data_IF_787080455058
#
_entry.id   IF_787080455058
#
_cell.length_a   1.000
_cell.length_b   1.000
_cell.length_c   1.000
_cell.angle_alpha   90.00
_cell.angle_beta   90.00
_cell.angle_gamma   90.00
#
_symmetry.space_group_name_H-M   'P 1'
#
loop_
_entity.id
_entity.type
_entity.pdbx_description
1 polymer ?
#
# COMPACT_ATOMS: atom_id res chain seq x y z
N UNK A 1 -30.53 -9.04 -19.97
CA UNK A 1 -29.54 -8.62 -18.67
C UNK A 1 -28.28 -7.49 -19.34
N UNK A 2 -28.28 -6.65 -18.55
CA UNK A 2 -27.47 -5.64 -18.77
C UNK A 2 -25.64 -6.17 -18.97
N UNK A 3 -25.19 -6.58 -19.73
CA UNK A 3 -24.00 -7.32 -19.98
C UNK A 3 -23.24 -6.25 -19.97
N UNK A 4 -22.06 -6.45 -19.53
CA UNK A 4 -21.03 -4.59 -19.41
C UNK A 4 -19.94 -5.54 -20.83
N UNK A 5 -20.09 -4.24 -21.39
CA UNK A 5 -19.22 -4.50 -22.86
C UNK A 5 -18.41 -3.49 -23.08
N UNK A 6 -16.94 -3.81 -23.79
CA UNK A 6 -15.84 -3.03 -23.95
C UNK A 6 -14.71 -2.98 -22.95
N UNK A 7 -14.66 -4.37 -21.96
CA UNK A 7 -13.55 -4.15 -21.18
C UNK A 7 -12.70 -5.17 -21.79
N UNK A 8 -11.63 -4.93 -21.73
CA UNK A 8 -10.40 -5.73 -22.27
C UNK A 8 -9.51 -6.06 -20.94
N UNK A 9 -8.86 -6.99 -20.66
CA UNK A 9 -7.60 -7.60 -19.95
C UNK A 9 -6.36 -8.22 -20.73
N UNK A 10 -5.21 -7.65 -20.42
CA UNK A 10 -4.06 -8.49 -20.88
C UNK A 10 -2.92 -8.87 -19.24
N UNK A 11 -2.91 -10.20 -19.74
CA UNK A 11 -2.17 -10.81 -18.62
C UNK A 11 -0.47 -9.51 -18.55
N UNK A 12 -0.29 -9.28 -17.12
CA UNK A 12 1.14 -8.63 -17.18
C UNK A 12 1.88 -9.87 -17.40
N UNK A 13 2.14 -10.95 -17.28
CA UNK A 13 3.00 -12.07 -17.21
C UNK A 13 3.13 -12.84 -18.66
N UNK A 14 2.26 -12.67 -19.48
CA UNK A 14 2.40 -13.42 -20.38
C UNK A 14 2.92 -11.94 -21.43
N UNK A 15 4.51 -11.40 -21.71
CA UNK A 15 4.85 -10.83 -22.90
C UNK A 15 4.29 -11.38 -23.96
N UNK A 16 3.64 -10.47 -24.90
CA UNK A 16 2.66 -10.67 -26.61
C UNK A 16 1.53 -11.75 -26.22
N UNK A 17 0.47 -11.67 -24.56
CA UNK A 17 -0.45 -11.95 -24.91
C UNK A 17 -1.29 -11.35 -26.14
N UNK A 18 -2.69 -11.70 -26.43
CA UNK A 18 -3.27 -10.30 -27.14
C UNK A 18 -4.20 -9.99 -26.40
N UNK A 19 -4.77 -9.00 -25.95
CA UNK A 19 -6.33 -8.78 -25.18
C UNK A 19 -7.02 -9.15 -25.43
N UNK A 20 -7.79 -9.97 -24.50
CA UNK A 20 -8.91 -10.61 -24.54
C UNK A 20 -10.05 -10.14 -23.94
N UNK A 21 -11.77 -9.72 -25.22
CA UNK A 21 -12.49 -9.35 -24.00
C UNK A 21 -13.20 -10.28 -23.06
N UNK A 22 -13.38 -9.09 -21.91
CA UNK A 22 -14.27 -10.03 -21.27
C UNK A 22 -15.60 -9.59 -21.30
N UNK A 23 -16.45 -11.00 -21.16
CA UNK A 23 -17.56 -10.34 -20.75
C UNK A 23 -18.47 -10.83 -19.94
N UNK A 24 -19.34 -10.18 -18.88
CA UNK A 24 -19.83 -10.31 -17.58
C UNK A 24 -21.26 -9.49 -17.22
N UNK A 25 -22.20 -10.52 -16.57
CA UNK A 25 -22.83 -9.78 -15.79
C UNK A 25 -22.54 -8.90 -14.74
N UNK A 26 -21.49 -8.80 -14.28
CA UNK A 26 -20.97 -8.21 -13.37
C UNK A 26 -19.35 -8.44 -13.29
N UNK A 27 -18.91 -7.16 -13.17
CA UNK A 27 -17.17 -6.91 -13.15
C UNK A 27 -16.80 -6.52 -12.14
N UNK A 28 -15.62 -6.74 -11.78
CA UNK A 28 -14.48 -6.09 -10.85
C UNK A 28 -13.62 -5.62 -10.56
N UNK A 29 -13.14 -4.76 -11.16
CA UNK A 29 -11.65 -4.06 -11.22
C UNK A 29 -11.00 -4.14 -9.91
N UNK A 30 -9.95 -4.95 -9.83
CA UNK A 30 -9.26 -5.56 -8.56
C UNK A 30 -7.48 -5.37 -9.32
N UNK A 31 -7.25 -4.84 -10.42
CA UNK A 31 -6.02 -4.56 -10.69
C UNK A 31 -5.32 -4.23 -10.58
N UNK A 32 -6.00 -3.09 -9.32
CA UNK A 32 -4.44 -2.06 -8.22
C UNK A 32 -4.27 -1.18 -8.81
N UNK A 33 -3.29 -0.76 -8.23
CA UNK A 33 -3.01 1.14 -8.56
C UNK A 33 -2.54 1.10 -9.76
N UNK A 34 -2.37 -0.02 -11.01
CA UNK A 34 -2.12 0.14 -12.21
C UNK A 34 -3.39 -0.29 -12.79
N UNK A 35 -4.40 -0.21 -12.53
CA UNK A 35 -5.90 0.06 -13.21
C UNK A 35 -6.06 1.02 -14.38
N UNK A 36 -6.17 0.35 -15.58
CA UNK A 36 -6.76 1.31 -16.58
C UNK A 36 -8.19 1.49 -16.69
N UNK A 37 -9.23 1.48 -15.19
CA UNK A 37 -10.43 2.05 -15.24
C UNK A 37 -11.14 3.33 -15.78
N UNK A 38 -9.89 4.65 -14.99
CA UNK A 38 -9.99 5.81 -15.49
C UNK A 38 -10.11 5.97 -16.97
N UNK A 39 -9.05 5.58 -17.42
CA UNK A 39 -8.78 5.81 -18.55
C UNK A 39 -9.71 4.89 -19.66
N UNK A 40 -10.47 3.55 -19.77
CA UNK A 40 -11.58 3.37 -20.20
C UNK A 40 -12.74 3.78 -20.15
N UNK A 41 -13.02 4.42 -18.71
CA UNK A 41 -14.27 4.84 -18.53
C UNK A 41 -14.88 6.00 -19.17
N UNK A 42 -12.92 7.38 -19.63
CA UNK A 42 -13.29 8.11 -20.49
C UNK A 42 -13.11 7.59 -22.10
N UNK A 43 -12.39 7.24 -22.29
CA UNK A 43 -12.05 7.21 -24.17
C UNK A 43 -13.62 6.19 -24.56
N UNK A 44 -14.51 5.37 -23.61
CA UNK A 44 -15.73 4.63 -23.79
C UNK A 44 -16.79 5.32 -23.41
N UNK A 45 -17.06 6.34 -22.28
CA UNK A 45 -17.85 6.37 -21.85
C UNK A 45 -18.08 8.09 -21.13
N UNK A 46 -16.97 8.86 -22.35
CA UNK A 46 -17.20 10.30 -21.87
C UNK A 46 -17.02 10.59 -20.00
N UNK A 47 -16.49 9.79 -19.61
CA UNK A 47 -16.89 9.72 -17.95
C UNK A 47 -15.16 10.48 -17.20
N UNK A 48 -14.81 11.41 -16.82
CA UNK A 48 -13.81 11.57 -16.76
C UNK A 48 -14.29 11.82 -14.66
N UNK A 49 -13.07 10.71 -13.97
CA UNK A 49 -13.67 10.38 -12.82
C UNK A 49 -12.69 11.14 -12.05
N UNK A 50 -13.13 11.88 -11.15
CA UNK A 50 -12.43 12.54 -10.37
C UNK A 50 -11.53 12.47 -9.46
N UNK A 51 -10.36 12.39 -9.46
CA UNK A 51 -9.13 11.92 -8.85
C UNK A 51 -8.49 12.72 -7.92
N UNK A 52 -7.57 12.48 -6.58
CA UNK A 52 -6.46 13.17 -5.76
C UNK A 52 -5.81 12.25 -5.27
N UNK A 53 -4.15 13.01 -5.71
CA UNK A 53 -3.09 12.23 -5.16
C UNK A 53 -2.51 12.95 -4.40
N UNK A 54 -1.72 12.32 -3.44
CA UNK A 54 -0.57 12.74 -2.40
C UNK A 54 0.30 12.82 -2.50
N UNK A 55 1.72 13.62 -3.10
CA UNK A 55 3.00 12.97 -3.04
C UNK A 55 3.98 13.80 -2.06
N UNK A 56 4.43 12.97 -1.58
CA UNK A 56 5.41 13.45 -0.14
C UNK A 56 6.88 13.24 -0.30
N UNK A 57 6.81 12.25 -1.47
CA UNK A 57 8.40 12.55 -2.04
C UNK A 57 8.92 10.68 -1.08
N UNK A 58 7.77 10.06 -0.25
CA UNK A 58 8.43 8.99 0.39
C UNK A 58 9.57 7.94 -0.57
N UNK A 59 10.44 7.67 -0.29
CA UNK A 59 11.14 6.36 -0.49
C UNK A 59 11.37 5.34 0.77
N UNK A 60 11.71 4.03 0.68
CA UNK A 60 11.88 2.92 1.97
C UNK A 60 12.75 1.89 0.60
N UNK A 61 13.40 1.42 1.68
CA UNK A 61 14.54 -0.14 1.76
C UNK A 61 14.14 -1.13 2.66
N UNK A 62 13.32 -2.06 1.82
CA UNK A 62 12.96 -3.39 3.28
C UNK A 62 13.96 -4.53 2.69
N UNK A 63 14.23 -4.91 4.02
CA UNK A 63 14.91 -6.38 3.91
C UNK A 63 14.31 -7.21 5.02
N UNK A 64 14.83 -8.42 4.84
CA UNK A 64 14.26 -9.33 5.64
C UNK A 64 15.22 -9.62 6.87
N UNK A 65 15.72 -9.74 8.27
CA UNK A 65 16.78 -9.61 9.20
C UNK A 65 16.44 -10.89 10.62
N UNK A 66 17.55 -11.47 10.35
CA UNK A 66 17.21 -12.90 11.62
C UNK A 66 18.39 -11.89 12.48
N UNK A 67 17.79 -11.96 14.06
CA UNK A 67 18.47 -11.49 15.23
C UNK A 67 18.38 -12.51 16.69
N UNK A 68 19.87 -13.24 16.72
CA UNK A 68 19.23 -13.50 18.22
C UNK A 68 19.53 -12.55 19.22
N UNK A 69 19.69 -13.55 20.48
CA UNK A 69 19.61 -12.59 21.46
C UNK A 69 21.26 -12.31 21.82
N UNK A 70 21.63 -11.10 22.36
CA UNK A 70 22.88 -10.84 22.30
C UNK A 70 23.21 -10.59 23.56
N UNK A 71 22.20 -10.83 24.75
CA UNK A 71 22.81 -10.48 26.29
C UNK A 71 22.45 -8.77 26.36
N UNK A 72 22.27 -7.81 25.36
CA UNK A 72 22.25 -6.31 25.76
C UNK A 72 20.86 -6.65 25.94
N UNK A 73 20.07 -5.87 27.31
CA UNK A 73 18.75 -6.03 27.54
C UNK A 73 18.39 -4.63 26.63
N UNK A 74 18.88 -3.76 26.09
CA UNK A 74 18.13 -2.35 25.65
C UNK A 74 17.99 -3.37 23.78
N UNK A 75 19.06 -3.80 23.53
CA UNK A 75 18.71 -4.81 21.89
C UNK A 75 17.94 -5.65 21.64
N UNK A 76 17.98 -6.18 22.57
CA UNK A 76 16.91 -7.47 22.69
C UNK A 76 15.45 -7.65 23.27
N UNK A 77 15.33 -6.22 23.46
CA UNK A 77 13.35 -5.84 23.45
C UNK A 77 13.46 -5.23 22.42
N UNK A 78 14.25 -4.68 21.18
CA UNK A 78 13.71 -4.16 20.35
C UNK A 78 13.11 -5.34 19.13
N UNK A 79 11.74 -5.57 19.38
CA UNK A 79 11.26 -6.81 19.08
C UNK A 79 10.12 -6.22 17.53
N UNK A 80 9.61 -5.28 18.32
CA UNK A 80 8.84 -4.67 16.96
C UNK A 80 8.63 -3.05 17.23
N UNK A 81 8.32 -2.24 16.86
CA UNK A 81 7.95 -0.67 16.94
C UNK A 81 8.87 0.19 15.59
N UNK A 82 9.43 1.50 15.80
CA UNK A 82 9.81 2.31 14.94
C UNK A 82 10.00 3.79 15.10
N UNK A 83 11.42 4.38 14.71
CA UNK A 83 11.51 5.72 14.67
C UNK A 83 10.43 6.15 13.37
N UNK A 84 9.32 7.48 13.81
CA UNK A 84 9.08 7.89 12.77
C UNK A 84 9.98 9.18 12.21
N UNK A 85 9.18 9.46 10.79
CA UNK A 85 9.55 10.99 10.32
C UNK A 85 9.54 11.99 11.32
N UNK A 86 10.01 13.11 11.64
CA UNK A 86 9.59 14.08 12.28
C UNK A 86 10.25 15.82 11.54
N UNK A 87 9.05 16.00 10.84
CA UNK A 87 9.45 17.14 9.99
C UNK A 87 9.35 18.40 10.47
N UNK A 88 10.31 19.30 10.16
CA UNK A 88 11.55 19.60 9.44
C UNK A 88 12.49 18.96 10.03
N UNK A 89 12.66 18.08 11.41
CA UNK A 89 13.98 17.71 12.31
C UNK A 89 14.52 16.63 11.83
N UNK A 90 13.22 15.78 11.37
CA UNK A 90 14.35 14.37 10.84
C UNK A 90 13.64 13.65 10.03
N UNK A 91 13.74 13.86 8.46
CA UNK A 91 13.28 13.45 7.03
C UNK A 91 13.27 11.74 7.14
N UNK A 92 13.96 11.31 8.45
CA UNK A 92 14.25 9.62 8.12
C UNK A 92 13.58 9.04 9.31
N UNK A 93 13.30 7.44 9.23
CA UNK A 93 12.51 6.78 10.09
C UNK A 93 12.51 5.07 9.77
N UNK A 94 12.56 4.15 10.74
CA UNK A 94 12.42 2.94 10.61
C UNK A 94 11.32 1.88 11.34
N UNK A 95 10.91 1.42 10.91
CA UNK A 95 10.55 0.17 11.07
C UNK A 95 10.68 -1.18 11.14
N UNK A 96 10.61 -1.80 12.47
CA UNK A 96 10.92 -3.24 12.74
C UNK A 96 9.38 -4.03 13.05
N UNK A 97 8.56 -4.86 11.91
CA UNK A 97 7.81 -6.14 12.06
C UNK A 97 8.44 -7.67 11.98
N UNK A 98 8.07 -8.05 13.49
CA UNK A 98 8.58 -9.47 13.69
C UNK A 98 7.53 -10.28 12.47
N UNK A 99 8.15 -11.07 12.04
CA UNK A 99 7.62 -12.04 11.43
C UNK A 99 6.90 -13.69 11.67
N UNK A 100 8.35 -14.02 12.69
CA UNK A 100 8.75 -15.17 13.71
C UNK A 100 9.33 -15.75 14.51
N UNK A 101 9.04 -16.13 15.13
CA UNK A 101 10.40 -16.66 16.19
C UNK A 101 11.27 -17.47 15.86
N UNK A 102 12.44 -17.80 15.67
CA UNK A 102 13.37 -18.97 15.23
C UNK A 102 14.65 -19.59 16.61
N UNK A 103 14.62 -20.66 15.95
CA UNK A 103 15.73 -21.40 17.07
C UNK A 103 16.86 -21.39 16.24
N UNK A 104 17.88 -21.75 16.93
CA UNK A 104 19.40 -22.32 16.57
C UNK A 104 19.09 -24.02 16.71
N UNK A 105 19.98 -24.37 15.43
CA UNK A 105 19.84 -26.32 15.41
C UNK A 105 20.25 -26.71 16.97
N UNK A 106 21.25 -25.85 18.04
CA UNK A 106 21.06 -26.46 18.73
C UNK A 106 20.43 -25.76 20.44
N UNK A 107 18.97 -26.04 19.59
CA UNK A 107 18.14 -25.81 20.78
C UNK A 107 18.20 -24.54 21.99
N UNK A 108 18.97 -24.05 22.45
CA UNK A 108 19.49 -23.06 23.45
C UNK A 108 19.24 -21.58 23.23
N UNK A 109 18.85 -21.07 21.77
CA UNK A 109 19.18 -19.55 21.39
C UNK A 109 17.70 -19.44 20.71
N UNK A 110 16.61 -18.68 21.57
CA UNK A 110 15.64 -17.84 20.46
C UNK A 110 15.93 -16.86 19.65
N UNK A 111 15.81 -16.84 19.06
CA UNK A 111 16.21 -15.35 17.96
C UNK A 111 14.48 -14.97 17.32
N UNK A 112 14.57 -14.27 16.52
CA UNK A 112 13.83 -13.16 15.53
C UNK A 112 13.70 -13.34 14.13
N UNK A 113 13.26 -13.53 13.35
CA UNK A 113 13.19 -12.83 11.80
C UNK A 113 12.23 -11.60 11.88
N UNK A 114 12.56 -10.86 11.40
CA UNK A 114 12.11 -9.56 10.98
C UNK A 114 11.70 -9.07 9.94
N UNK A 115 10.61 -8.58 9.24
CA UNK A 115 10.89 -7.49 8.07
C UNK A 115 11.70 -5.91 8.56
N UNK A 116 12.38 -5.36 8.16
CA UNK A 116 13.03 -4.31 8.80
C UNK A 116 13.26 -3.12 7.09
N UNK A 117 12.30 -2.06 7.42
CA UNK A 117 12.30 -0.91 6.42
C UNK A 117 12.82 0.75 7.07
N UNK A 118 13.83 0.40 6.28
CA UNK A 118 14.58 2.41 6.57
C UNK A 118 13.64 3.08 5.67
N UNK A 119 13.05 4.26 5.90
CA UNK A 119 12.39 5.37 4.96
C UNK A 119 12.75 6.90 5.11
N UNK A 120 13.26 7.11 4.26
CA UNK A 120 13.07 8.91 4.12
C UNK A 120 11.86 9.43 3.72
N UNK A 121 11.67 10.93 3.71
CA UNK A 121 10.84 11.76 2.72
C UNK A 121 11.22 12.55 2.01
N UNK A 122 10.51 13.77 1.74
CA UNK A 122 10.96 14.82 0.68
C UNK A 122 11.86 14.36 -0.50
N UNK A 123 11.74 13.48 -0.78
CA UNK A 123 12.42 12.91 -2.21
C UNK A 123 13.65 12.38 -2.09
N UNK A 124 14.03 12.39 -0.53
CA UNK A 124 15.61 11.46 -0.18
C UNK A 124 15.35 9.50 -0.17
N UNK A 125 16.22 9.42 0.29
CA UNK A 125 16.40 7.70 -0.06
C UNK A 125 17.27 7.24 0.91
N UNK A 126 17.03 6.01 1.58
CA UNK A 126 18.56 4.69 2.28
C UNK A 126 18.95 4.86 1.25
N UNK A 127 19.99 3.75 1.20
CA UNK A 127 21.28 3.69 0.59
C UNK A 127 20.31 2.18 0.14
N UNK A 128 20.56 1.83 -0.86
CA UNK A 128 20.41 0.18 -1.58
C UNK A 128 21.11 -0.57 -2.10
N UNK A 129 22.32 -0.15 -2.47
CA UNK A 129 23.50 -1.31 -3.05
C UNK A 129 24.06 -1.84 -2.27
N UNK A 130 24.61 -1.89 -0.83
CA UNK A 130 24.70 -2.45 -0.11
C UNK A 130 24.29 -2.49 1.12
N UNK A 131 24.33 -3.41 2.46
CA UNK A 131 23.95 -3.36 3.94
C UNK A 131 24.73 -2.37 4.67
N UNK A 132 26.41 -2.18 4.32
CA UNK A 132 27.26 -1.91 4.41
C UNK A 132 27.03 -0.30 4.64
N UNK A 133 26.66 0.01 3.68
CA UNK A 133 26.13 1.38 3.17
C UNK A 133 24.72 2.32 3.78
N UNK A 134 24.09 1.22 4.18
CA UNK A 134 22.34 0.99 4.78
C UNK A 134 22.89 1.89 6.16
N UNK A 135 23.96 0.76 6.72
CA UNK A 135 24.11 0.61 7.68
C UNK A 135 25.22 1.77 8.28
N UNK A 136 25.55 2.17 7.59
CA UNK A 136 26.59 3.56 8.07
C UNK A 136 25.72 4.52 8.00
N UNK A 137 24.73 4.54 7.08
CA UNK A 137 23.44 5.48 6.95
C UNK A 137 22.80 5.78 8.15
N UNK A 138 22.31 4.79 8.15
CA UNK A 138 21.56 4.45 10.09
C UNK A 138 22.48 5.18 11.17
N UNK A 139 23.74 4.90 11.43
CA UNK A 139 24.75 5.12 12.13
C UNK A 139 24.44 6.53 11.99
N UNK A 140 24.33 7.40 10.80
CA UNK A 140 24.07 9.18 11.18
C UNK A 140 23.03 9.84 10.91
N UNK A 141 21.89 8.91 10.67
CA UNK A 141 20.36 9.60 10.20
C UNK A 141 19.61 8.46 11.02
N UNK A 142 18.96 7.76 12.15
CA UNK A 142 18.90 7.11 13.05
C UNK A 142 18.84 7.21 14.52
N UNK A 143 17.93 6.91 15.19
CA UNK A 143 19.06 7.10 16.89
C UNK A 143 19.57 5.83 16.97
N UNK A 144 20.62 5.97 17.58
CA UNK A 144 21.75 4.89 17.78
C UNK A 144 21.66 3.08 18.13
N UNK A 145 20.19 3.25 19.13
CA UNK A 145 19.73 1.91 19.06
C UNK A 145 19.84 1.27 17.87
N UNK A 146 18.98 1.66 17.00
CA UNK A 146 18.84 1.30 15.38
C UNK A 146 20.23 0.84 15.00
N UNK A 147 20.95 1.50 14.59
CA UNK A 147 22.67 1.28 14.55
C UNK A 147 22.75 0.13 15.06
N UNK A 148 23.00 -0.12 16.30
CA UNK A 148 23.44 -0.93 17.21
C UNK A 148 22.54 -2.57 16.98
N UNK A 149 21.19 -2.19 16.63
CA UNK A 149 20.54 -3.24 16.52
C UNK A 149 20.59 -4.11 15.38
N UNK A 150 20.94 -2.68 13.86
CA UNK A 150 21.28 -3.36 12.44
C UNK A 150 22.73 -3.93 12.53
N UNK A 151 23.81 -3.28 13.75
CA UNK A 151 25.21 -4.81 13.50
C UNK A 151 24.95 -5.38 14.33
N UNK A 152 23.56 -5.97 15.10
CA UNK A 152 23.71 -7.32 15.18
C UNK A 152 22.75 -8.06 14.35
N UNK A 153 21.98 -7.53 13.44
CA UNK A 153 21.30 -8.25 12.41
C UNK A 153 21.84 -8.70 11.34
N UNK A 154 21.47 -9.93 10.78
CA UNK A 154 21.92 -11.10 9.56
C UNK A 154 20.87 -10.81 8.63
N UNK A 155 21.13 -9.87 7.58
CA UNK A 155 20.93 -10.04 6.43
C UNK A 155 20.25 -11.56 5.31
N UNK A 156 18.74 -11.78 4.94
CA UNK A 156 18.72 -12.26 4.69
C UNK A 156 17.67 -12.63 3.31
N UNK A 157 18.27 -11.36 2.25
CA UNK A 157 18.04 -11.26 1.09
C UNK A 157 18.29 -10.08 0.27
N UNK A 158 18.20 -9.74 -0.75
CA UNK A 158 18.47 -8.44 -1.28
C UNK A 158 17.59 -7.20 -0.36
N UNK A 159 17.91 -5.62 -0.36
CA UNK A 159 17.47 -4.49 0.07
C UNK A 159 16.85 -4.25 -1.65
N UNK A 160 15.12 -4.25 -0.86
CA UNK A 160 14.23 -4.05 -1.43
C UNK A 160 14.24 -2.15 -1.96
N UNK A 161 14.42 -1.67 -2.61
CA UNK A 161 13.92 -0.20 -2.81
C UNK A 161 12.50 -0.42 -3.21
N UNK A 162 12.18 0.41 -2.16
CA UNK A 162 10.46 1.12 -2.90
C UNK A 162 10.67 2.86 -2.78
N UNK A 163 10.10 3.57 -3.86
CA UNK A 163 9.79 4.71 -4.57
C UNK A 163 9.01 5.52 -5.13
N UNK A 164 7.60 4.52 -4.97
CA UNK A 164 6.64 5.00 -5.80
C UNK A 164 4.92 5.14 -4.24
N UNK A 165 5.86 5.46 -3.27
CA UNK A 165 4.68 5.59 -1.82
C UNK A 165 4.28 7.11 -2.75
N UNK A 166 2.84 6.77 -2.89
CA UNK A 166 1.55 7.82 -3.34
C UNK A 166 0.42 7.09 -2.11
N UNK A 167 -0.51 7.95 -1.98
CA UNK A 167 -1.85 7.80 -1.59
C UNK A 167 -2.48 8.42 -2.64
N UNK A 168 -3.47 7.85 -3.70
CA UNK A 168 -4.35 8.05 -4.57
C UNK A 168 -6.00 7.78 -4.30
N UNK A 169 -6.91 8.95 -4.31
CA UNK A 169 -8.46 8.54 -4.01
C UNK A 169 -9.34 8.77 -5.37
N UNK A 170 -9.99 7.82 -6.07
CA UNK A 170 -10.85 8.29 -6.84
C UNK A 170 -12.20 8.66 -6.22
N UNK A 171 -13.08 9.22 -6.86
CA UNK A 171 -14.31 9.81 -6.00
C UNK A 171 -15.65 9.62 -7.02
N UNK A 172 -15.97 8.19 -6.97
CA UNK A 172 -16.79 7.50 -7.37
C UNK A 172 -18.37 7.81 -7.05
N UNK A 173 -18.03 8.46 -6.25
CA UNK A 173 -19.75 8.93 -5.75
C UNK A 173 -20.40 9.66 -6.37
N UNK A 174 -19.44 10.76 -6.82
CA UNK A 174 -19.68 11.69 -7.35
C UNK A 174 -20.06 11.87 -9.09
N UNK A 175 -20.18 10.66 -9.83
CA UNK A 175 -20.63 10.47 -10.72
C UNK A 175 -22.12 10.04 -10.90
N UNK A 176 -22.34 9.48 -9.59
CA UNK A 176 -23.95 8.94 -9.14
C UNK A 176 -24.47 7.83 -10.52
N UNK A 177 -25.85 8.41 -10.82
CA UNK A 177 -25.96 7.23 -11.95
C UNK A 177 -25.63 7.44 -13.64
N UNK A 178 -24.54 8.20 -13.30
CA UNK A 178 -23.78 8.01 -14.64
C UNK A 178 -22.64 6.88 -14.23
N UNK A 179 -22.47 6.25 -13.54
CA UNK A 179 -21.59 5.25 -13.43
C UNK A 179 -21.67 4.22 -14.19
N UNK A 180 -21.40 3.36 -14.81
CA UNK A 180 -21.47 2.06 -15.52
C UNK A 180 -22.59 1.31 -14.66
N UNK A 181 -23.46 0.41 -14.94
CA UNK A 181 -23.62 -0.78 -13.92
C UNK A 181 -23.01 -1.41 -13.97
N UNK A 182 -23.93 -2.60 -13.08
CA UNK A 182 -22.65 -4.12 -12.82
C UNK A 182 -20.96 -3.52 -12.87
N UNK A 183 -20.37 -2.53 -12.85
CA UNK A 183 -19.23 -2.83 -12.53
C UNK A 183 -18.79 -2.40 -11.44
N UNK A 184 -17.68 -2.04 -10.62
CA UNK A 184 -17.18 -1.75 -9.62
C UNK A 184 -15.81 -1.69 -9.55
N UNK A 185 -15.06 -0.85 -8.74
CA UNK A 185 -13.45 -0.68 -8.51
C UNK A 185 -12.87 -1.08 -7.18
N UNK A 186 -12.15 -2.03 -6.63
CA UNK A 186 -11.80 -2.90 -5.18
C UNK A 186 -10.16 -2.63 -5.57
N UNK A 187 -9.88 -2.37 -3.88
CA UNK A 187 -8.37 -1.95 -3.14
C UNK A 187 -7.63 -1.07 -4.09
N UNK A 188 -6.65 -1.43 -4.49
CA UNK A 188 -5.71 -0.22 -4.57
C UNK A 188 -6.39 0.51 -6.33
N UNK A 189 -7.13 -0.47 -6.66
CA UNK A 189 -8.25 0.15 -8.50
C UNK A 189 -8.82 1.67 -7.89
N UNK A 190 -9.33 1.14 -7.06
CA UNK A 190 -10.29 2.59 -5.78
C UNK A 190 -9.66 3.62 -5.13
N UNK A 191 -8.70 2.81 -3.90
CA UNK A 191 -8.03 4.04 -3.40
C UNK A 191 -6.58 3.49 -3.10
N UNK A 192 -5.48 4.16 -3.74
CA UNK A 192 -3.86 3.80 -3.37
C UNK A 192 -3.52 4.31 -1.78
N UNK A 193 -2.91 3.26 -1.18
CA UNK A 193 -2.40 4.39 0.13
C UNK A 193 -0.86 4.00 0.04
N UNK A 194 -0.16 4.84 1.03
CA UNK A 194 1.47 4.58 1.43
C UNK A 194 1.27 3.71 2.50
N UNK A 195 2.68 2.50 2.27
CA UNK A 195 2.77 1.56 3.08
C UNK A 195 2.42 1.38 4.46
N UNK A 196 3.04 3.07 4.63
CA UNK A 196 3.34 3.25 6.17
C UNK A 196 2.24 3.16 7.35
N UNK A 197 1.04 3.16 7.19
CA UNK A 197 -0.25 2.78 7.65
C UNK A 197 -1.16 1.56 7.84
N UNK A 198 -0.08 0.57 7.02
CA UNK A 198 -0.90 -0.80 6.68
C UNK A 198 -2.51 -0.60 6.15
N UNK A 199 -2.79 0.26 5.89
CA UNK A 199 -3.97 0.18 5.27
C UNK A 199 -4.81 -0.07 3.74
N UNK A 200 -3.17 -0.44 3.11
CA UNK A 200 -3.67 -1.25 2.31
C UNK A 200 -3.72 -2.91 1.97
N UNK A 201 -4.11 -3.08 2.50
CA UNK A 201 -4.74 -4.46 3.00
C UNK A 201 -5.96 -4.50 3.90
N UNK A 202 -6.29 -3.69 4.86
CA UNK A 202 -7.29 -3.65 5.78
C UNK A 202 -8.27 -3.00 5.04
N UNK A 203 -7.83 -2.02 3.90
CA UNK A 203 -8.99 -1.23 3.25
C UNK A 203 -10.13 -2.08 2.34
N UNK A 204 -9.16 -2.93 1.58
CA UNK A 204 -9.82 -3.89 0.42
C UNK A 204 -10.68 -5.58 1.14
N UNK A 205 -9.62 -5.87 2.55
CA UNK A 205 -10.78 -6.55 3.26
C UNK A 205 -12.27 -5.82 3.45
N UNK A 206 -11.73 -4.71 4.33
CA UNK A 206 -13.62 -3.67 4.61
C UNK A 206 -14.58 -3.86 3.42
N UNK A 207 -14.04 -3.75 1.80
CA UNK A 207 -14.52 -3.30 0.74
C UNK A 207 -15.47 -4.81 0.70
N UNK A 208 -14.36 -6.14 0.30
CA UNK A 208 -15.01 -7.05 0.30
C UNK A 208 -16.08 -7.59 1.27
N UNK A 209 -15.76 -7.53 2.24
CA UNK A 209 -16.74 -7.89 3.46
C UNK A 209 -17.96 -6.64 3.12
N UNK A 210 -18.57 -5.59 2.77
CA UNK A 210 -19.41 -4.60 2.29
C UNK A 210 -19.84 -5.32 1.17
N UNK A 211 -19.07 -5.42 0.35
CA UNK A 211 -19.52 -5.78 -1.26
C UNK A 211 -20.44 -7.25 -0.68
N UNK A 212 -19.56 -7.89 -0.55
CA UNK A 212 -20.68 -9.63 0.25
C UNK A 212 -21.93 -9.50 0.38
N UNK A 213 -22.21 -8.45 1.46
CA UNK A 213 -23.33 -7.73 1.98
C UNK A 213 -23.87 -7.43 0.81
N UNK A 214 -23.67 -6.20 0.16
CA UNK A 214 -24.32 -6.13 -0.70
C UNK A 214 -25.33 -7.06 -1.72
N UNK A 215 -23.98 -7.99 -2.33
CA UNK A 215 -24.47 -8.58 -3.40
C UNK A 215 -25.07 -9.39 -2.77
N UNK A 216 -25.40 -10.38 -1.31
CA UNK A 216 -25.92 -11.21 -1.15
C UNK A 216 -27.12 -10.54 -0.77
N UNK A 217 -27.37 -9.05 -0.55
CA UNK A 217 -29.37 -8.85 -0.29
C UNK A 217 -29.71 -8.20 -1.79
N UNK A 218 -28.93 -8.13 -2.57
CA UNK A 218 -29.51 -7.63 -4.01
C UNK A 218 -29.10 -8.40 -5.41
N UNK A 219 -28.26 -9.54 -5.14
CA UNK A 219 -28.12 -10.40 -6.43
C UNK A 219 -29.10 -10.68 -7.26
N UNK A 220 -30.35 -10.44 -6.78
CA UNK A 220 -31.47 -10.73 -8.32
C UNK A 220 -32.03 -9.53 -8.69
N UNK A 221 -31.32 -8.47 -8.65
CA UNK A 221 -31.52 -6.93 -9.20
C UNK A 221 -30.14 -6.30 -9.07
N UNK A 222 -29.01 -7.02 -9.88
CA UNK A 222 -27.39 -5.93 -10.83
C UNK A 222 -27.76 -4.70 -10.47
N UNK A 223 -28.50 -4.14 -11.50
CA UNK A 223 -28.87 -3.00 -11.75
C UNK A 223 -28.65 -1.98 -10.79
N UNK A 224 -28.69 -2.18 -9.28
CA UNK A 224 -28.16 -1.12 -8.49
C UNK A 224 -26.78 -1.40 -7.47
N UNK A 225 -26.25 -3.09 -7.44
CA UNK A 225 -25.08 -2.90 -6.58
C UNK A 225 -23.77 -2.13 -6.55
N UNK A 226 -23.38 -1.47 -7.97
CA UNK A 226 -22.23 -0.67 -8.46
C UNK A 226 -22.93 0.16 -7.36
N UNK A 227 -24.00 0.95 -7.77
CA UNK A 227 -24.13 2.54 -7.20
C UNK A 227 -24.31 2.13 -5.47
N UNK A 228 -25.12 1.73 -5.06
CA UNK A 228 -25.03 1.48 -3.33
C UNK A 228 -23.50 0.76 -2.78
N UNK A 229 -22.71 0.39 -3.63
CA UNK A 229 -21.56 -0.09 -3.20
C UNK A 229 -20.44 1.26 -3.66
N UNK A 230 -20.37 1.70 -4.55
CA UNK A 230 -19.71 2.86 -4.63
C UNK A 230 -20.22 3.97 -3.29
N UNK A 231 -21.26 3.77 -2.98
CA UNK A 231 -21.67 4.83 -1.77
C UNK A 231 -20.82 4.49 -0.45
N UNK A 232 -20.80 2.98 -0.53
CA UNK A 232 -20.75 2.70 0.73
C UNK A 232 -18.62 2.50 0.99
N UNK A 233 -18.59 1.81 -0.19
CA UNK A 233 -16.80 2.07 0.00
C UNK A 233 -16.26 3.67 -0.40
N UNK A 234 -17.25 4.47 -0.44
CA UNK A 234 -16.41 6.06 -0.73
C UNK A 234 -16.71 6.45 1.18
N UNK A 235 -17.45 5.72 2.30
CA UNK A 235 -17.27 6.02 3.42
C UNK A 235 -16.34 5.67 4.39
N UNK A 236 -16.58 3.86 3.59
CA UNK A 236 -15.27 3.47 4.12
C UNK A 236 -14.02 3.61 3.66
N UNK A 237 -13.62 4.04 2.34
CA UNK A 237 -12.24 4.37 2.02
C UNK A 237 -11.59 5.86 3.25
N UNK A 238 -12.86 6.81 2.96
CA UNK A 238 -12.58 7.84 3.64
C UNK A 238 -12.19 8.03 5.12
N UNK A 239 -12.38 6.69 5.66
CA UNK A 239 -11.46 6.57 7.62
C UNK A 239 -10.30 6.16 7.40
N UNK A 240 -9.86 4.81 5.96
CA UNK A 240 -8.73 4.53 5.83
C UNK A 240 -7.43 5.87 5.31
N UNK A 241 -8.57 6.76 4.57
CA UNK A 241 -7.68 7.83 4.13
C UNK A 241 -7.64 8.94 4.87
N UNK A 242 -8.44 9.42 5.86
CA UNK A 242 -7.60 9.92 7.04
C UNK A 242 -6.77 9.64 7.75
N UNK A 243 -6.60 8.18 8.07
CA UNK A 243 -5.24 7.32 9.08
C UNK A 243 -4.00 7.64 8.14
N UNK A 244 -4.27 7.39 7.11
CA UNK A 244 -2.97 7.30 5.96
C UNK A 244 -2.68 8.84 5.20
N UNK A 245 -3.41 9.82 5.48
CA UNK A 245 -2.72 11.20 5.42
C UNK A 245 -2.72 12.08 6.38
N UNK A 246 -3.42 11.60 7.62
CA UNK A 246 -3.27 13.26 8.62
C UNK A 246 -1.88 13.35 8.75
N UNK A 247 -0.49 12.63 9.14
CA UNK A 247 0.43 13.11 9.14
C UNK A 247 1.31 13.45 8.21
N UNK A 248 0.75 12.81 7.21
CA UNK A 248 1.56 13.61 5.51
C UNK A 248 1.76 14.90 5.55
N UNK A 249 0.47 15.77 5.94
CA UNK A 249 0.41 17.05 6.01
C UNK A 249 1.55 17.90 6.58
N UNK A 250 2.73 17.66 7.46
CA UNK A 250 3.54 17.85 8.30
C UNK A 250 4.45 17.48 7.02
N UNK A 251 4.43 17.08 5.79
CA UNK A 251 5.78 17.46 5.00
C UNK A 251 5.74 18.58 4.05
N UNK A 252 6.71 19.30 4.50
CA UNK A 252 6.68 20.87 3.24
C UNK A 252 6.85 20.55 1.65
N UNK A 253 7.21 19.36 1.64
CA UNK A 253 7.15 18.84 0.03
C UNK A 253 6.26 18.32 -0.10
N UNK A 254 4.64 18.19 0.63
CA UNK A 254 3.61 17.42 0.45
C UNK A 254 3.43 18.39 -0.88
N UNK A 255 2.33 17.66 -1.93
CA UNK A 255 1.83 17.73 -3.13
C UNK A 255 0.56 17.07 -3.42
N UNK A 256 -0.30 18.26 -3.54
CA UNK A 256 -1.76 17.82 -3.75
C UNK A 256 -1.92 18.21 -5.32
N UNK A 257 -2.08 16.84 -5.69
CA UNK A 257 -2.76 17.21 -7.59
C UNK A 257 -4.15 16.32 -7.53
N UNK A 258 -4.71 17.14 -8.12
CA UNK A 258 -6.71 17.06 -8.72
C UNK A 258 -6.38 16.93 -9.71
N UNK A 259 -7.23 15.82 -10.34
CA UNK A 259 -7.20 15.50 -12.21
C UNK A 259 -8.43 15.13 -12.08
#
# INVERSE_FOLDING_TARGET
>A
MNIVKGVTYRCKYNVGSPSCDLYGDFIVDCSGGNSSSTKWLNEGFDLIVPTEQMYYGCGSVTFIGERFKTGDPMIDSITMGGCTVNVPTRNTGMHVSPMRTIKTANENSSGILSALICHCVNSEFPPNDSYENLLEWTKTHLPSEYYVMLKSTKVLGPLVPYRRAINQRKFLKSLGNKWPQNYILLGDALYTFNPQYGQGMTHPCRLVREFNKIFNTNYHQLKDISYIFNRRASSISEECWLISTANDWKIPTLKVIRM
#
